data_IF_601464991754
#
_entry.id   IF_601464991754
#
_cell.length_a   1.000
_cell.length_b   1.000
_cell.length_c   1.000
_cell.angle_alpha   90.00
_cell.angle_beta   90.00
_cell.angle_gamma   90.00
#
_symmetry.space_group_name_H-M   'P 1'
#
loop_
_entity.id
_entity.type
_entity.pdbx_description
1 polymer ?
#
# COMPACT_ATOMS: atom_id res chain seq x y z
N UNK A 1 18.55 -7.15 -17.39
CA UNK A 1 17.31 -6.13 -16.33
C UNK A 1 16.64 -6.90 -15.55
N UNK A 2 17.64 -6.75 -14.56
CA UNK A 2 16.37 -7.54 -13.15
C UNK A 2 15.33 -7.49 -12.80
N UNK A 3 14.70 -9.04 -12.09
CA UNK A 3 13.53 -9.16 -12.01
C UNK A 3 12.49 -8.01 -10.40
N UNK A 4 13.43 -7.27 -10.31
CA UNK A 4 12.79 -6.21 -9.34
C UNK A 4 12.60 -5.23 -10.44
N UNK A 5 13.31 -4.83 -10.94
CA UNK A 5 12.44 -3.93 -12.50
C UNK A 5 11.53 -4.34 -13.08
N UNK A 6 11.35 -5.55 -13.48
CA UNK A 6 10.45 -6.28 -14.20
C UNK A 6 9.09 -6.24 -13.23
N UNK A 7 9.38 -7.09 -12.25
CA UNK A 7 8.25 -6.68 -11.30
C UNK A 7 7.69 -5.42 -11.31
N UNK A 8 8.29 -4.35 -10.99
CA UNK A 8 7.95 -3.08 -10.67
C UNK A 8 6.99 -2.17 -11.88
N UNK A 9 7.91 -2.71 -12.93
CA UNK A 9 6.98 -2.20 -14.47
C UNK A 9 5.67 -3.14 -14.43
N UNK A 10 5.95 -4.46 -14.18
CA UNK A 10 4.58 -4.78 -13.82
C UNK A 10 3.28 -4.84 -12.93
N UNK A 11 3.87 -4.43 -11.77
CA UNK A 11 2.64 -3.47 -10.58
C UNK A 11 2.38 -2.18 -11.23
N UNK A 12 3.07 -1.58 -12.02
CA UNK A 12 2.49 0.44 -12.47
C UNK A 12 1.70 -0.33 -13.08
N UNK A 13 1.91 -1.18 -14.64
CA UNK A 13 0.83 -1.85 -15.42
C UNK A 13 -0.17 -1.62 -14.73
N UNK A 14 -0.22 -2.65 -14.05
CA UNK A 14 -1.21 -3.72 -13.63
C UNK A 14 -2.65 -2.40 -12.53
N UNK A 15 -1.77 -1.38 -11.85
CA UNK A 15 -2.29 -0.54 -10.81
C UNK A 15 -2.99 0.35 -12.25
N UNK A 16 -1.92 1.09 -13.00
CA UNK A 16 -2.96 2.04 -14.05
C UNK A 16 -3.88 1.24 -14.81
N UNK A 17 -4.17 0.26 -15.44
CA UNK A 17 -5.38 -0.76 -15.73
C UNK A 17 -6.68 -0.91 -14.89
N UNK A 18 -6.09 -0.77 -13.51
CA UNK A 18 -7.06 -0.87 -12.44
C UNK A 18 -7.67 0.19 -12.13
N UNK A 19 -6.41 1.31 -11.92
CA UNK A 19 -7.48 2.44 -12.22
C UNK A 19 -8.63 3.39 -13.19
N UNK A 20 -7.90 2.75 -14.41
CA UNK A 20 -8.42 3.10 -16.18
C UNK A 20 -9.89 1.88 -15.88
N UNK A 21 -9.74 0.74 -15.04
CA UNK A 21 -11.23 0.23 -14.80
C UNK A 21 -12.33 1.17 -13.71
N UNK A 22 -11.47 1.29 -12.97
CA UNK A 22 -12.60 2.48 -11.97
C UNK A 22 -13.10 3.11 -12.57
N UNK A 23 -12.47 3.96 -12.94
CA UNK A 23 -12.74 5.22 -13.45
C UNK A 23 -14.45 4.92 -14.90
N UNK A 24 -14.01 3.79 -15.43
CA UNK A 24 -15.41 3.18 -16.26
C UNK A 24 -15.79 2.29 -15.17
N UNK A 25 -16.48 2.15 -14.25
CA UNK A 25 -17.06 1.53 -13.24
C UNK A 25 -17.08 0.48 -13.62
N UNK A 26 -15.69 -0.40 -13.99
CA UNK A 26 -15.70 -1.57 -14.22
C UNK A 26 -15.53 -2.41 -13.13
N UNK A 27 -15.61 -1.42 -12.48
CA UNK A 27 -15.08 -2.63 -10.32
C UNK A 27 -15.00 -4.30 -10.45
N UNK A 28 -15.51 -5.01 -10.96
CA UNK A 28 -15.01 -6.30 -10.99
C UNK A 28 -13.54 -6.34 -11.75
N UNK A 29 -13.41 -5.86 -12.68
CA UNK A 29 -12.07 -6.00 -13.50
C UNK A 29 -11.04 -5.29 -13.04
N UNK A 30 -11.31 -4.06 -12.02
CA UNK A 30 -11.03 -3.66 -11.17
C UNK A 30 -10.17 -4.43 -9.90
N UNK A 31 -11.33 -5.26 -9.36
CA UNK A 31 -10.91 -5.91 -8.02
C UNK A 31 -9.81 -7.13 -8.78
N UNK A 32 -10.14 -7.49 -9.70
CA UNK A 32 -9.21 -8.23 -10.27
C UNK A 32 -7.67 -8.29 -10.52
N UNK A 33 -7.45 -6.81 -11.26
CA UNK A 33 -6.14 -5.98 -11.31
C UNK A 33 -5.54 -5.62 -9.93
N UNK A 34 -6.50 -5.09 -9.01
CA UNK A 34 -6.01 -5.35 -7.61
C UNK A 34 -5.41 -6.11 -6.76
N UNK A 35 -6.17 -7.33 -7.22
CA UNK A 35 -5.48 -8.58 -7.06
C UNK A 35 -4.48 -9.19 -7.47
N UNK A 36 -4.48 -8.89 -8.73
CA UNK A 36 -2.74 -9.41 -9.47
C UNK A 36 -1.89 -8.00 -8.61
N UNK A 37 -2.31 -6.96 -8.85
CA UNK A 37 -0.67 -6.15 -8.19
C UNK A 37 -0.20 -6.66 -6.56
N UNK A 38 -1.44 -6.89 -6.00
CA UNK A 38 -1.08 -7.43 -4.67
C UNK A 38 0.20 -8.54 -4.65
N UNK A 39 -0.47 -9.99 -5.29
CA UNK A 39 0.34 -10.80 -5.71
C UNK A 39 1.87 -10.35 -6.33
N UNK A 40 1.69 -9.50 -6.66
CA UNK A 40 3.40 -8.73 -7.44
C UNK A 40 4.18 -8.10 -6.65
N UNK A 41 3.21 -7.55 -6.04
CA UNK A 41 4.29 -6.99 -4.80
C UNK A 41 4.41 -7.55 -3.58
N UNK A 42 3.54 -8.20 -3.09
CA UNK A 42 3.80 -9.68 -1.86
C UNK A 42 5.08 -10.44 -2.73
N UNK A 43 5.44 -10.79 -3.79
CA UNK A 43 6.30 -11.70 -4.03
C UNK A 43 8.06 -11.04 -4.59
N UNK A 44 7.57 -9.28 -4.86
CA UNK A 44 8.77 -8.61 -4.50
C UNK A 44 9.31 -8.06 -3.34
N UNK A 45 8.53 -7.83 -2.30
CA UNK A 45 8.73 -8.05 -0.70
C UNK A 45 9.22 -9.63 -0.58
N UNK A 46 8.43 -10.55 -0.47
CA UNK A 46 9.50 -11.85 0.04
C UNK A 46 10.75 -11.81 -0.61
N UNK A 47 11.03 -11.80 -2.09
CA UNK A 47 11.74 -11.85 -2.85
C UNK A 47 13.57 -10.30 -2.03
N UNK A 48 12.69 -9.33 -1.65
CA UNK A 48 13.67 -8.68 -0.94
C UNK A 48 13.85 -9.23 0.71
N UNK A 49 12.97 -10.04 1.13
CA UNK A 49 13.68 -10.64 2.51
C UNK A 49 14.37 -11.76 2.34
N UNK A 50 14.11 -12.43 0.99
CA UNK A 50 15.40 -13.32 0.92
C UNK A 50 17.02 -13.02 0.87
N UNK A 51 17.14 -11.60 0.00
CA UNK A 51 18.03 -10.49 -0.20
C UNK A 51 18.81 -10.08 1.20
N UNK A 52 18.03 -9.98 2.21
CA UNK A 52 18.32 -9.55 3.33
C UNK A 52 19.19 -10.54 4.47
N UNK A 53 18.99 -11.81 4.06
CA UNK A 53 19.37 -12.95 4.71
C UNK A 53 21.35 -12.69 3.92
N UNK A 54 21.47 -12.23 3.09
CA UNK A 54 22.51 -12.38 2.09
C UNK A 54 23.35 -10.98 1.98
N UNK A 55 22.56 -10.34 3.09
CA UNK A 55 23.41 -8.83 3.31
C UNK A 55 24.83 -8.90 3.92
N UNK A 56 25.67 -8.13 3.12
CA UNK A 56 27.31 -7.80 3.96
C UNK A 56 27.34 -7.17 4.45
N UNK A 57 26.46 -6.02 4.95
CA UNK A 57 26.85 -4.90 6.08
C UNK A 57 25.07 -4.29 6.45
N UNK A 58 25.41 -4.11 7.37
CA UNK A 58 23.84 -3.58 8.04
C UNK A 58 23.42 -2.22 6.92
N UNK A 59 24.21 -1.45 6.12
CA UNK A 59 24.13 -0.57 5.36
C UNK A 59 22.95 -1.07 4.23
N UNK A 60 23.31 -2.28 3.34
CA UNK A 60 23.23 -3.36 2.48
C UNK A 60 21.66 -3.77 3.35
N UNK A 61 21.29 -4.40 4.12
CA UNK A 61 20.65 -4.55 5.11
C UNK A 61 19.72 -3.91 5.34
N UNK A 62 19.31 -2.24 5.75
CA UNK A 62 18.51 -1.78 5.64
C UNK A 62 18.06 -0.93 4.82
N UNK A 63 18.87 -1.02 3.53
CA UNK A 63 18.28 -0.51 2.11
C UNK A 63 17.61 -1.85 1.79
N UNK A 64 17.75 -2.94 1.70
CA UNK A 64 16.95 -4.11 1.11
C UNK A 64 15.47 -4.14 2.16
N UNK A 65 15.61 -4.13 3.27
CA UNK A 65 14.65 -4.18 4.23
C UNK A 65 13.16 -2.68 3.84
N UNK A 66 14.39 -1.72 4.05
CA UNK A 66 13.13 -0.44 3.48
C UNK A 66 12.49 -1.10 2.11
N UNK A 67 13.05 -1.47 0.97
CA UNK A 67 12.32 -1.99 -0.16
C UNK A 67 11.25 -2.97 0.07
N UNK A 68 11.78 -3.98 1.15
CA UNK A 68 10.80 -4.59 1.21
C UNK A 68 9.67 -4.24 2.09
N UNK A 69 9.65 -3.67 3.19
CA UNK A 69 8.88 -2.87 3.48
C UNK A 69 7.79 -2.40 2.85
N UNK A 70 8.08 -1.38 2.02
CA UNK A 70 7.96 -0.36 0.76
C UNK A 70 6.91 -0.97 0.20
N UNK A 71 7.16 -2.63 -0.46
CA UNK A 71 6.88 -3.44 -1.33
C UNK A 71 5.48 -3.92 -0.55
N UNK A 72 5.65 -4.12 1.00
CA UNK A 72 4.42 -4.87 1.58
C UNK A 72 3.43 -4.02 1.74
N UNK A 73 3.89 -2.20 2.25
CA UNK A 73 2.91 -1.58 2.12
C UNK A 73 2.46 -1.17 0.82
N UNK A 74 2.87 -1.54 -0.27
CA UNK A 74 2.23 -1.42 -1.76
C UNK A 74 0.97 -2.95 -2.02
N UNK A 75 1.64 -3.92 -1.36
CA UNK A 75 0.81 -5.02 -1.06
C UNK A 75 -0.69 -5.27 -0.41
N UNK A 76 -0.25 -4.44 0.81
CA UNK A 76 -1.60 -4.10 1.61
C UNK A 76 -2.73 -3.22 0.79
N UNK A 77 -2.17 -1.66 0.65
CA UNK A 77 -2.76 -1.07 0.21
C UNK A 77 -3.31 -1.37 -1.56
N UNK A 78 -3.08 -1.96 -2.19
CA UNK A 78 -3.92 -3.11 -3.29
C UNK A 78 -4.74 -3.93 -2.99
N UNK A 79 -4.90 -4.74 -1.47
CA UNK A 79 -5.56 -5.37 -0.64
C UNK A 79 -6.68 -4.75 -0.63
N UNK A 80 -6.63 -3.08 0.16
CA UNK A 80 -7.77 -2.24 0.42
C UNK A 80 -8.59 -2.01 -0.87
N UNK A 81 -7.34 -1.22 -2.10
CA UNK A 81 -8.08 -1.11 -3.44
C UNK A 81 -9.25 -2.17 -3.87
N UNK A 82 -8.86 -3.23 -3.44
CA UNK A 82 -9.60 -4.64 -4.16
C UNK A 82 -10.82 -4.82 -3.58
N UNK A 83 -10.63 -4.43 -2.26
CA UNK A 83 -11.97 -4.46 -1.04
C UNK A 83 -12.59 -3.45 -1.09
N UNK A 84 -12.39 -1.91 -1.84
CA UNK A 84 -12.93 -1.05 -2.24
C UNK A 84 -13.64 -0.88 -3.97
N UNK A 85 -13.08 -1.54 -4.30
CA UNK A 85 -13.64 -2.27 -5.88
C UNK A 85 -15.14 -2.90 -5.81
N UNK A 86 -14.99 -4.25 -4.55
CA UNK A 86 -15.37 -5.54 -4.30
C UNK A 86 -16.94 -4.63 -3.62
N UNK A 87 -16.58 -3.64 -2.74
CA UNK A 87 -17.77 -2.35 -2.07
C UNK A 87 -18.41 -2.18 -3.13
N UNK A 88 -18.14 -2.00 -4.36
CA UNK A 88 -18.26 -0.75 -5.24
C UNK A 88 -19.07 -1.80 -6.28
N UNK A 89 -18.89 -3.24 -6.83
CA UNK A 89 -20.33 -3.96 -7.20
C UNK A 89 -21.15 -4.60 -6.51
N UNK A 90 -20.63 -4.81 -5.51
CA UNK A 90 -21.67 -5.26 -4.32
C UNK A 90 -22.97 -4.70 -4.86
N UNK A 91 -24.22 -5.72 -5.35
CA UNK A 91 -25.52 -5.26 -5.28
C UNK A 91 -26.13 -5.44 -3.67
N UNK A 92 -25.36 -5.99 -2.88
CA UNK A 92 -26.08 -6.25 -1.25
C UNK A 92 -25.50 -5.42 -0.44
N UNK A 93 -25.88 -4.41 0.23
CA UNK A 93 -25.56 -3.34 0.84
C UNK A 93 -24.94 -3.79 2.35
N UNK A 94 -25.19 -5.50 2.63
CA UNK A 94 -24.32 -5.96 4.00
C UNK A 94 -22.91 -6.67 3.16
N UNK A 95 -22.79 -6.95 2.08
CA UNK A 95 -21.50 -7.44 1.60
C UNK A 95 -20.80 -6.20 1.56
N UNK A 96 -21.43 -5.14 1.02
CA UNK A 96 -20.59 -3.91 0.64
C UNK A 96 -20.07 -3.46 1.87
N UNK A 97 -20.65 -3.02 2.86
CA UNK A 97 -20.71 -2.88 4.02
C UNK A 97 -19.10 -3.96 4.95
N UNK A 98 -19.15 -5.38 4.49
CA UNK A 98 -18.63 -6.17 5.12
C UNK A 98 -17.22 -5.80 4.40
N UNK A 99 -17.31 -5.65 2.85
CA UNK A 99 -15.71 -5.57 2.27
C UNK A 99 -15.49 -3.78 2.77
N UNK A 100 -15.93 -2.86 2.73
CA UNK A 100 -15.32 -1.47 3.44
C UNK A 100 -14.54 -2.12 4.88
N UNK A 101 -15.66 -2.42 5.49
CA UNK A 101 -15.10 -2.88 6.66
C UNK A 101 -13.88 -3.93 7.02
N UNK A 102 -13.61 -5.01 5.95
CA UNK A 102 -12.33 -5.78 5.71
C UNK A 102 -11.32 -4.39 5.22
N UNK A 103 -11.52 -3.01 4.27
CA UNK A 103 -10.81 -2.55 3.47
C UNK A 103 -10.37 -1.43 4.70
N UNK A 104 -10.95 -1.25 6.17
CA UNK A 104 -10.55 -0.65 6.72
C UNK A 104 -9.68 -1.35 7.89
N UNK A 105 -10.06 -2.60 8.34
CA UNK A 105 -8.96 -3.47 9.31
C UNK A 105 -7.42 -3.63 8.71
N UNK A 106 -7.29 -3.75 6.94
CA UNK A 106 -6.02 -3.65 6.42
C UNK A 106 -5.85 -2.31 6.46
N UNK A 107 -5.88 -1.71 6.03
CA UNK A 107 -5.58 -0.16 5.99
C UNK A 107 -4.88 0.04 7.70
N UNK A 108 -6.10 0.11 8.65
CA UNK A 108 -5.28 0.14 9.89
C UNK A 108 -4.04 -0.84 10.22
N UNK A 109 -4.23 -2.37 9.59
CA UNK A 109 -2.88 -3.21 9.90
C UNK A 109 -1.88 -2.51 9.40
N UNK A 110 -2.21 -1.82 8.41
CA UNK A 110 -0.83 -1.60 7.62
C UNK A 110 -0.11 -0.19 8.47
N UNK A 111 -0.64 0.53 9.10
CA UNK A 111 -0.15 1.32 10.03
C UNK A 111 1.27 1.42 10.63
N UNK A 112 1.32 0.20 11.17
CA UNK A 112 2.75 -0.22 11.92
C UNK A 112 4.07 -0.60 11.14
N UNK A 113 3.27 -0.76 9.88
CA UNK A 113 3.90 -1.23 9.03
C UNK A 113 5.04 0.34 8.21
N UNK A 114 3.62 1.46 8.01
CA UNK A 114 4.11 2.36 7.45
C UNK A 114 5.32 2.96 8.55
N UNK A 115 4.71 3.19 10.41
CA UNK A 115 5.47 3.86 10.74
C UNK A 115 6.90 3.56 11.38
N UNK A 116 6.87 1.66 11.15
CA UNK A 116 8.32 1.64 10.56
C UNK A 116 8.78 1.77 9.64
N UNK A 117 8.57 1.43 8.36
CA UNK A 117 8.78 1.98 7.26
C UNK A 117 9.64 3.88 7.29
N UNK A 118 8.64 4.83 7.59
CA UNK A 118 8.99 5.89 8.20
C UNK A 118 10.15 6.55 9.29
N UNK A 119 10.42 5.75 9.94
CA UNK A 119 11.55 5.86 10.92
C UNK A 119 12.65 5.18 9.93
N UNK A 120 12.78 4.09 9.36
CA UNK A 120 13.67 3.50 8.48
C UNK A 120 14.11 4.50 7.49
N UNK A 121 13.09 5.12 6.97
CA UNK A 121 13.38 6.40 5.89
C UNK A 121 14.33 7.69 6.77
N UNK A 122 14.15 7.96 8.12
CA UNK A 122 14.76 8.83 8.82
C UNK A 122 16.47 8.16 8.83
N UNK A 123 16.75 6.92 8.78
CA UNK A 123 18.20 7.20 8.80
C UNK A 123 18.89 6.69 7.62
N UNK A 124 18.04 6.69 6.24
CA UNK A 124 18.90 7.14 4.85
C UNK A 124 19.99 8.89 5.30
N UNK A 125 21.51 8.33 4.29
CA UNK A 125 21.62 9.49 4.14
C UNK A 125 21.30 10.38 2.72
N UNK A 126 21.94 11.04 2.40
CA UNK A 126 21.36 12.06 0.81
C UNK A 126 22.06 11.47 -0.41
N UNK A 127 23.11 10.46 0.03
CA UNK A 127 23.82 9.37 -1.34
C UNK A 127 22.66 9.08 -2.51
N UNK A 128 23.08 8.97 -3.52
CA UNK A 128 22.00 9.21 -4.63
C UNK A 128 21.16 7.70 -4.31
N UNK A 129 21.97 6.58 -4.26
CA UNK A 129 21.11 5.23 -3.86
C UNK A 129 20.13 5.56 -2.70
N UNK A 130 20.43 6.25 -1.52
CA UNK A 130 19.22 6.58 -0.38
C UNK A 130 18.00 7.16 -1.13
N UNK A 131 18.73 8.21 -1.66
CA UNK A 131 17.37 9.33 -2.14
C UNK A 131 16.44 8.62 -3.08
N UNK A 132 17.28 7.28 -3.85
CA UNK A 132 15.65 6.65 -4.65
C UNK A 132 14.83 5.81 -3.90
N UNK A 133 16.21 4.75 -2.78
CA UNK A 133 14.98 3.97 -1.65
C UNK A 133 14.05 5.17 -1.18
N UNK A 134 14.40 5.90 -0.39
CA UNK A 134 13.94 7.09 -0.12
C UNK A 134 12.28 7.49 -0.89
N UNK A 135 12.47 8.09 -2.06
CA UNK A 135 11.33 8.25 -2.89
C UNK A 135 10.45 6.75 -2.85
N UNK A 136 11.17 5.96 -3.07
CA UNK A 136 10.17 4.95 -3.31
C UNK A 136 9.08 4.58 -2.03
N UNK A 137 10.68 4.36 -0.82
CA UNK A 137 9.17 4.07 0.87
C UNK A 137 8.10 5.42 0.77
N UNK A 138 8.71 6.85 0.74
CA UNK A 138 8.25 8.04 0.95
C UNK A 138 6.16 7.74 -0.01
N UNK A 139 6.62 7.32 -1.19
CA UNK A 139 5.64 6.97 -2.01
C UNK A 139 4.46 5.60 -2.16
N UNK A 140 5.11 4.78 -1.39
CA UNK A 140 4.56 3.90 -0.35
C UNK A 140 3.54 3.89 0.92
N UNK A 141 4.36 5.28 1.26
CA UNK A 141 3.45 5.86 2.52
C UNK A 141 2.13 6.95 2.12
N UNK A 142 2.68 7.89 1.11
CA UNK A 142 1.68 8.53 0.32
C UNK A 142 0.66 7.81 -0.15
N UNK A 143 0.90 6.70 -1.05
CA UNK A 143 -0.32 5.94 -1.26
C UNK A 143 -0.87 5.38 -0.23
N UNK A 144 -0.03 4.83 1.07
CA UNK A 144 -1.27 4.37 1.87
C UNK A 144 -1.96 5.67 2.67
N UNK A 145 -1.63 6.36 2.57
CA UNK A 145 -2.31 7.81 3.46
C UNK A 145 -3.14 8.38 2.74
N UNK A 146 -2.98 8.26 1.40
CA UNK A 146 -4.45 8.78 0.15
C UNK A 146 -5.69 7.36 0.07
N UNK A 147 -5.27 6.09 0.50
CA UNK A 147 -6.26 5.04 0.78
C UNK A 147 -6.81 5.25 2.35
N UNK A 148 -6.50 5.28 3.42
CA UNK A 148 -7.03 5.12 4.25
C UNK A 148 -8.22 6.45 4.23
N UNK A 149 -7.63 7.83 3.96
CA UNK A 149 -8.42 8.64 4.17
C UNK A 149 -9.64 8.23 3.29
N UNK A 150 -9.49 7.64 1.98
CA UNK A 150 -10.76 7.27 1.06
C UNK A 150 -11.68 6.16 1.70
N UNK A 151 -11.10 5.15 2.29
CA UNK A 151 -11.73 4.55 3.08
C UNK A 151 -12.51 5.08 4.14
N UNK A 152 -12.16 5.73 4.93
CA UNK A 152 -13.17 6.47 5.99
C UNK A 152 -13.91 6.93 5.82
N UNK A 153 -13.78 8.11 4.09
CA UNK A 153 -14.56 8.63 3.72
C UNK A 153 -15.72 7.49 3.08
N UNK A 154 -15.14 6.49 2.41
CA UNK A 154 -16.80 5.98 2.03
C UNK A 154 -17.30 4.88 3.13
N UNK A 155 -17.22 4.95 4.20
CA UNK A 155 -17.37 4.60 5.51
C UNK A 155 -18.04 5.29 5.87
N UNK A 156 -17.38 6.43 5.96
CA UNK A 156 -19.14 7.74 6.91
C UNK A 156 -19.40 7.95 5.85
N UNK A 157 -19.61 7.84 4.64
CA UNK A 157 -20.52 8.50 3.68
C UNK A 157 -21.68 7.31 3.41
N UNK A 158 -21.61 5.73 4.36
CA UNK A 158 -22.58 4.75 4.25
C UNK A 158 -22.89 4.47 6.08
N UNK A 159 -22.71 5.09 6.57
CA UNK A 159 -23.25 5.72 7.90
C UNK A 159 -22.25 4.30 8.97
N UNK A 160 -21.47 3.96 8.49
CA UNK A 160 -20.19 3.02 9.23
C UNK A 160 -19.43 3.78 9.48
N UNK A 161 -19.09 3.18 11.15
CA UNK A 161 -18.32 3.69 11.59
C UNK A 161 -16.55 3.94 11.46
N UNK A 162 -16.28 5.17 11.27
CA UNK A 162 -15.25 5.01 9.91
C UNK A 162 -13.35 4.92 11.48
N UNK A 163 -12.88 4.82 10.94
CA UNK A 163 -11.14 4.71 11.62
C UNK A 163 -10.97 6.36 11.89
N UNK A 164 -11.30 7.50 12.12
CA UNK A 164 -10.89 8.45 12.32
C UNK A 164 -9.95 9.09 13.23
N UNK A 165 -10.13 8.22 14.14
CA UNK A 165 -8.51 8.26 15.38
C UNK A 165 -7.34 7.50 14.85
N UNK A 166 -8.04 6.78 13.53
CA UNK A 166 -6.48 6.47 13.43
C UNK A 166 -5.86 7.56 12.48
N UNK A 167 -6.60 7.98 11.76
CA UNK A 167 -6.08 9.59 10.70
C UNK A 167 -5.32 10.37 11.72
N UNK A 168 -6.11 11.17 12.86
CA UNK A 168 -5.58 11.49 14.10
C UNK A 168 -4.21 10.86 14.26
N UNK A 169 -4.00 9.93 14.63
CA UNK A 169 -3.08 9.85 14.89
C UNK A 169 -1.85 9.76 14.20
N UNK A 170 -2.11 9.08 12.80
CA UNK A 170 -0.98 9.76 11.57
C UNK A 170 -0.86 10.91 11.35
N UNK A 171 -1.76 11.64 11.56
CA UNK A 171 -1.50 13.37 11.49
C UNK A 171 -0.28 13.31 12.77
N UNK A 172 -0.38 12.94 14.01
CA UNK A 172 0.30 13.11 15.21
C UNK A 172 2.14 12.21 14.52
N UNK A 173 2.04 11.41 14.13
CA UNK A 173 2.93 10.98 13.86
C UNK A 173 3.49 11.40 12.32
N UNK A 174 2.92 12.78 11.60
CA UNK A 174 3.43 12.94 10.38
C UNK A 174 3.71 12.50 9.20
N UNK A 175 2.43 11.61 9.35
CA UNK A 175 2.74 10.46 7.94
C UNK A 175 1.72 11.02 7.58
N UNK A 176 0.34 11.49 7.86
CA UNK A 176 -0.58 12.41 6.82
C UNK A 176 0.05 13.78 7.21
N UNK A 177 -0.15 14.58 6.21
CA UNK A 177 -0.57 16.21 5.92
C UNK A 177 -1.34 16.62 6.76
N UNK A 178 -0.87 18.01 7.55
CA UNK A 178 -2.28 18.45 8.29
C UNK A 178 -3.35 19.31 7.56
#
# INVERSE_FOLDING_TARGET
MDLSTKGSALFMKIIQEAGEALEKGKYKEAFQKFTEARIVQRNLSAGNIQEILGAKNSRECLLISIRAFAHACQALNATVESFIAAALFSQDLEDARAFLGRASGVAEACFDLVSILKWSLDKLTDSEEDRKTRRFGEEAISNWSRILIRVTEMMDERGLTAPTGLIEMAKKEGIIKS
#
